data_IF_615217608838
#
_entry.id   IF_615217608838
#
_cell.length_a   1.000
_cell.length_b   1.000
_cell.length_c   1.000
_cell.angle_alpha   90.00
_cell.angle_beta   90.00
_cell.angle_gamma   90.00
#
_symmetry.space_group_name_H-M   'P 1'
#
loop_
_entity.id
_entity.type
_entity.pdbx_description
1 polymer ?
#
# COMPACT_ATOMS: atom_id res chain seq x y z
N UNK A 1 9.47 11.99 10.35
CA UNK A 1 9.85 11.15 9.13
C UNK A 1 9.29 11.00 8.23
N UNK A 2 10.11 11.53 7.08
CA UNK A 2 9.29 11.65 5.69
C UNK A 2 9.08 10.00 4.90
N UNK A 3 8.14 10.29 4.08
CA UNK A 3 7.91 9.19 3.30
C UNK A 3 8.93 8.24 2.68
N UNK A 4 10.45 8.87 2.75
CA UNK A 4 11.94 8.37 2.20
C UNK A 4 12.65 7.61 3.23
N UNK A 5 11.99 7.46 4.60
CA UNK A 5 13.12 6.37 5.51
C UNK A 5 12.49 5.33 4.79
N UNK A 6 13.47 4.60 4.48
CA UNK A 6 13.62 3.42 3.83
C UNK A 6 13.72 2.16 5.05
N UNK A 7 12.92 0.98 5.36
CA UNK A 7 13.00 -0.28 6.20
C UNK A 7 12.75 -1.54 5.26
N UNK A 8 14.31 -1.87 5.17
CA UNK A 8 14.60 -3.25 4.67
C UNK A 8 13.61 -4.38 5.50
N UNK A 9 12.58 -5.26 5.00
CA UNK A 9 12.09 -6.27 5.53
C UNK A 9 12.55 -7.86 4.74
N UNK A 10 12.81 -8.34 5.79
CA UNK A 10 13.48 -9.81 5.43
C UNK A 10 12.39 -10.80 5.21
N UNK A 11 12.44 -12.24 5.17
CA UNK A 11 11.64 -13.31 5.47
C UNK A 11 11.58 -13.31 6.91
N UNK A 12 10.51 -13.18 7.93
CA UNK A 12 10.19 -13.19 9.06
C UNK A 12 9.93 -11.99 10.11
N UNK A 13 10.65 -10.26 9.44
CA UNK A 13 10.66 -9.34 9.89
C UNK A 13 9.53 -8.72 10.31
N UNK A 14 9.17 -8.12 10.64
CA UNK A 14 8.00 -7.12 11.37
C UNK A 14 7.90 -5.91 11.11
N UNK A 15 7.09 -5.05 10.31
CA UNK A 15 7.16 -3.27 11.03
C UNK A 15 5.33 -3.07 11.38
N UNK A 16 5.64 -2.26 12.62
CA UNK A 16 4.22 -1.45 12.47
C UNK A 16 3.93 -0.23 11.93
N UNK A 17 3.53 0.17 10.99
CA UNK A 17 3.18 1.61 10.59
C UNK A 17 2.07 2.16 11.68
N UNK A 18 2.38 3.30 11.93
CA UNK A 18 1.28 4.14 12.51
C UNK A 18 -0.13 4.62 11.94
N UNK A 19 -1.20 4.95 12.75
CA UNK A 19 -2.49 4.99 11.46
C UNK A 19 -1.38 6.94 11.23
N UNK A 20 -3.10 7.50 10.54
CA UNK A 20 -2.24 8.45 9.37
C UNK A 20 -0.90 9.02 9.08
N UNK A 21 0.07 7.79 8.49
CA UNK A 21 1.53 7.50 8.40
C UNK A 21 1.62 7.39 7.30
N UNK A 22 2.15 8.34 6.03
CA UNK A 22 2.23 8.26 4.94
C UNK A 22 3.34 7.23 4.51
N UNK A 23 2.44 5.90 3.83
CA UNK A 23 3.79 4.96 3.34
C UNK A 23 3.71 4.52 1.83
N UNK A 24 4.68 3.58 1.54
CA UNK A 24 4.86 2.93 0.59
C UNK A 24 5.85 1.62 0.70
N UNK A 25 5.65 0.70 -0.51
CA UNK A 25 6.79 -0.23 -0.62
C UNK A 25 6.87 -0.51 -1.85
N UNK A 26 8.15 -1.71 -1.98
CA UNK A 26 8.59 -1.83 -3.05
C UNK A 26 9.36 -3.40 -3.80
N UNK A 27 8.89 -4.37 -3.74
CA UNK A 27 9.29 -6.10 -3.69
C UNK A 27 10.78 -5.80 -4.46
N UNK A 28 11.78 -6.48 -4.01
CA UNK A 28 12.76 -6.66 -4.25
C UNK A 28 12.98 -7.81 -5.77
N UNK A 29 13.64 -7.67 -6.39
CA UNK A 29 14.42 -8.66 -7.66
C UNK A 29 13.06 -9.63 -7.91
N UNK A 30 12.96 -10.29 -6.83
CA UNK A 30 12.36 -11.82 -6.80
C UNK A 30 10.68 -11.87 -5.92
N UNK A 31 10.54 -10.66 -6.06
CA UNK A 31 9.14 -10.57 -5.41
C UNK A 31 9.36 -10.73 -3.99
N UNK A 32 8.00 -10.19 -3.49
CA UNK A 32 7.63 -10.48 -2.11
C UNK A 32 6.37 -10.84 -1.50
N UNK A 33 6.45 -11.78 -0.58
CA UNK A 33 4.77 -11.81 0.25
C UNK A 33 4.62 -11.60 1.03
N UNK A 34 3.69 -10.49 1.59
CA UNK A 34 3.80 -9.51 2.62
C UNK A 34 2.19 -9.88 3.58
N UNK A 35 2.36 -10.29 5.15
CA UNK A 35 1.11 -10.37 5.63
C UNK A 35 0.47 -9.23 6.20
N UNK A 36 -0.49 -8.72 6.22
CA UNK A 36 -1.05 -7.45 6.71
C UNK A 36 -2.17 -8.15 7.61
N UNK A 37 -1.61 -7.15 8.93
CA UNK A 37 -2.65 -6.83 9.87
C UNK A 37 -2.83 -5.78 10.46
N UNK A 38 -4.01 -5.63 10.35
CA UNK A 38 -4.68 -4.05 10.62
C UNK A 38 -5.86 -3.92 11.82
N UNK A 39 -6.34 -3.08 12.28
CA UNK A 39 -7.95 -2.82 12.80
C UNK A 39 -8.92 -3.00 11.32
N UNK A 40 -9.96 -2.67 12.01
CA UNK A 40 -11.40 -2.75 10.61
C UNK A 40 -10.28 -2.03 9.69
N UNK A 41 -10.23 -2.84 8.32
CA UNK A 41 -9.60 -1.93 7.29
C UNK A 41 -10.64 -1.38 6.27
N UNK A 42 -10.88 -0.22 5.61
CA UNK A 42 -11.68 0.22 5.02
C UNK A 42 -11.27 0.95 3.91
N UNK A 43 -11.10 0.18 2.42
CA UNK A 43 -10.44 0.64 0.83
C UNK A 43 -10.68 1.85 0.88
N UNK A 44 -11.76 2.16 1.16
CA UNK A 44 -12.67 3.18 0.65
C UNK A 44 -12.29 4.89 1.27
N UNK A 45 -11.50 4.76 2.36
CA UNK A 45 -10.78 5.60 3.04
C UNK A 45 -9.39 6.18 3.11
N UNK A 46 -8.27 5.12 1.91
CA UNK A 46 -6.88 5.05 1.89
C UNK A 46 -7.00 6.77 0.63
N UNK A 47 -6.09 7.60 1.55
CA UNK A 47 -6.04 8.35 0.68
C UNK A 47 -4.31 8.51 0.34
N UNK A 48 -4.77 8.64 -0.92
CA UNK A 48 -3.76 8.53 -1.79
C UNK A 48 -2.90 10.39 -1.92
N UNK A 49 -1.75 10.15 -1.95
CA UNK A 49 -1.08 11.44 -2.45
C UNK A 49 -1.34 12.08 -3.67
N UNK A 50 -0.70 11.27 -4.24
CA UNK A 50 -1.46 11.48 -5.83
C UNK A 50 -2.58 11.42 -6.17
N UNK A 51 -2.85 12.32 -6.58
CA UNK A 51 -4.63 12.90 -6.98
C UNK A 51 -5.32 12.21 -8.20
N UNK A 52 -4.02 11.83 -9.01
CA UNK A 52 -4.51 10.96 -10.20
C UNK A 52 -4.65 9.30 -10.10
N UNK A 53 -4.41 8.96 -8.72
CA UNK A 53 -4.87 7.28 -8.39
C UNK A 53 -6.27 7.60 -8.07
N UNK A 54 -6.97 6.20 -8.51
CA UNK A 54 -8.27 6.31 -8.07
C UNK A 54 -8.14 5.09 -7.20
N UNK A 55 -8.64 4.28 -6.31
CA UNK A 55 -8.00 3.18 -5.25
C UNK A 55 -9.10 1.86 -6.12
N UNK A 56 -10.44 2.35 -7.06
CA UNK A 56 -11.00 1.17 -7.22
C UNK A 56 -11.12 1.12 -8.89
N UNK A 57 -10.90 0.43 -9.52
CA UNK A 57 -10.66 0.26 -10.92
C UNK A 57 -11.79 0.25 -11.92
N UNK A 58 -12.01 1.24 -12.53
CA UNK A 58 -12.95 1.38 -13.88
C UNK A 58 -12.93 0.46 -15.01
N UNK A 59 -13.87 -0.11 -14.93
CA UNK A 59 -13.69 -0.75 -15.99
C UNK A 59 -14.76 -0.15 -17.09
N UNK A 60 -13.70 -0.04 -18.25
CA UNK A 60 -14.95 0.68 -19.45
C UNK A 60 -16.22 -0.64 -20.45
N UNK A 61 -17.51 -0.77 -20.34
CA UNK A 61 -18.19 -1.19 -20.94
C UNK A 61 -17.75 -1.48 -22.33
N UNK A 62 -17.48 -2.51 -23.09
CA UNK A 62 -17.55 -3.05 -24.35
C UNK A 62 -18.62 -2.92 -24.96
N UNK A 63 -18.35 -1.92 -25.56
CA UNK A 63 -19.48 -1.20 -26.37
C UNK A 63 -20.19 -2.69 -27.78
N UNK A 64 -21.28 -3.21 -28.02
CA UNK A 64 -21.64 -3.52 -28.56
C UNK A 64 -21.15 -3.54 -30.01
#
# INVERSE_FOLDING_TARGET
YTVWHQIVLKPGDQYTIQPDTPHWFQAGPEGAVVSEFSTHSTDENDVFTDERIQRITQVKGRRP
#
